data_IF_463915285301
#
_entry.id   IF_463915285301
#
_cell.length_a   1.000
_cell.length_b   1.000
_cell.length_c   1.000
_cell.angle_alpha   90.00
_cell.angle_beta   90.00
_cell.angle_gamma   90.00
#
_symmetry.space_group_name_H-M   'P 1'
#
loop_
_entity.id
_entity.type
_entity.pdbx_description
1 polymer ?
#
# COMPACT_ATOMS: atom_id res chain seq x y z
N UNK A 1 23.96 4.54 -19.34
CA UNK A 1 23.56 4.37 -17.56
C UNK A 1 22.62 5.97 -17.34
N UNK A 2 21.64 5.82 -16.44
CA UNK A 2 20.91 6.56 -16.45
C UNK A 2 21.32 7.22 -15.05
N UNK A 3 21.47 8.88 -15.20
CA UNK A 3 22.45 9.66 -13.95
C UNK A 3 21.88 9.26 -12.65
N UNK A 4 20.54 9.19 -12.38
CA UNK A 4 19.38 9.11 -11.52
C UNK A 4 19.82 7.67 -10.76
N UNK A 5 19.68 6.28 -11.66
CA UNK A 5 20.41 5.18 -11.43
C UNK A 5 21.64 4.97 -10.74
N UNK A 6 22.52 5.77 -10.96
CA UNK A 6 23.94 5.66 -10.74
C UNK A 6 23.99 6.16 -9.18
N UNK A 7 23.22 7.46 -9.21
CA UNK A 7 23.30 7.83 -7.62
C UNK A 7 22.62 6.40 -6.69
N UNK A 8 21.18 6.05 -6.67
CA UNK A 8 20.53 5.78 -6.15
C UNK A 8 21.76 4.50 -5.93
N UNK A 9 22.07 3.63 -6.95
CA UNK A 9 23.29 2.88 -6.79
C UNK A 9 24.20 2.84 -5.63
N UNK A 10 24.93 3.83 -6.00
CA UNK A 10 26.00 4.80 -5.34
C UNK A 10 25.55 4.72 -3.53
N UNK A 11 23.83 5.04 -3.56
CA UNK A 11 23.28 5.71 -2.21
C UNK A 11 22.72 4.22 -1.67
N UNK A 12 22.44 2.90 -2.17
CA UNK A 12 22.48 1.43 -1.52
C UNK A 12 23.65 1.10 -1.12
N UNK A 13 24.88 1.36 -2.05
CA UNK A 13 26.30 1.03 -1.13
C UNK A 13 26.71 1.18 -0.18
N UNK A 14 26.38 2.66 0.04
CA UNK A 14 26.45 3.51 1.52
C UNK A 14 25.75 2.86 2.55
N UNK A 15 24.56 2.55 2.02
CA UNK A 15 23.42 2.04 3.07
C UNK A 15 23.88 0.93 3.31
N UNK A 16 24.61 -0.07 2.48
CA UNK A 16 24.89 -1.52 2.95
C UNK A 16 26.03 -1.58 3.16
N UNK A 17 27.02 -0.80 3.25
CA UNK A 17 28.10 -0.56 4.19
C UNK A 17 28.29 -0.27 5.58
N UNK A 18 26.92 0.43 5.79
CA UNK A 18 26.23 0.65 7.46
C UNK A 18 25.28 -0.67 7.64
N UNK A 19 25.12 -1.70 7.35
CA UNK A 19 24.78 -2.67 7.79
C UNK A 19 22.67 -2.14 7.23
N UNK A 20 22.57 -1.04 6.63
CA UNK A 20 21.05 -0.80 6.34
C UNK A 20 20.98 -1.39 4.95
N UNK A 21 20.07 -2.54 5.26
CA UNK A 21 19.53 -2.87 3.56
C UNK A 21 18.38 -2.13 3.50
N UNK A 22 17.61 -1.87 3.72
CA UNK A 22 16.10 -0.84 3.49
C UNK A 22 16.09 0.29 4.36
N UNK A 23 15.73 1.10 3.87
CA UNK A 23 15.78 2.97 4.67
C UNK A 23 14.09 2.84 5.32
N UNK A 24 13.78 2.53 6.57
CA UNK A 24 12.48 2.53 6.92
C UNK A 24 12.40 3.80 7.40
N UNK A 25 11.40 5.20 6.87
CA UNK A 25 10.73 5.91 7.42
C UNK A 25 9.75 6.06 7.47
N UNK A 26 9.14 6.33 8.53
CA UNK A 26 7.82 6.81 9.08
C UNK A 26 7.79 8.15 9.68
N UNK A 27 7.49 8.76 8.90
CA UNK A 27 7.04 10.22 8.66
C UNK A 27 6.49 11.16 10.03
N UNK A 28 7.44 11.21 11.55
CA UNK A 28 5.83 11.65 12.65
C UNK A 28 5.94 13.16 12.03
N UNK A 29 4.20 13.04 11.20
CA UNK A 29 3.70 14.48 10.83
C UNK A 29 2.01 13.92 11.69
N UNK A 30 1.92 15.24 11.65
CA UNK A 30 0.32 15.45 12.03
C UNK A 30 -0.26 15.90 11.57
N UNK A 31 -1.38 15.79 10.98
CA UNK A 31 -2.69 16.56 10.13
C UNK A 31 -3.43 17.16 10.93
N UNK A 32 -3.66 18.60 10.82
CA UNK A 32 -4.72 19.00 11.82
C UNK A 32 -6.07 18.57 11.10
N UNK A 33 -5.80 18.91 9.67
CA UNK A 33 -7.14 18.39 8.86
C UNK A 33 -6.70 17.21 7.61
N UNK A 34 -7.62 16.80 7.44
CA UNK A 34 -7.63 16.21 5.76
C UNK A 34 -7.25 16.88 4.60
N UNK A 35 -6.24 16.36 4.41
CA UNK A 35 -6.16 17.38 2.69
C UNK A 35 -6.06 16.43 1.27
N UNK A 36 -6.58 16.83 0.32
CA UNK A 36 -6.55 15.85 -0.93
C UNK A 36 -5.29 15.71 -1.05
N UNK A 37 -4.50 14.53 -1.87
CA UNK A 37 -3.54 13.96 -1.98
C UNK A 37 -3.21 14.76 -3.18
N UNK A 38 -2.21 15.29 -3.28
CA UNK A 38 -1.60 15.70 -4.88
C UNK A 38 -1.47 14.93 -6.35
N UNK A 39 -1.87 14.84 -7.13
CA UNK A 39 -1.41 14.00 -8.38
C UNK A 39 0.06 14.20 -9.15
N UNK A 40 -0.17 13.07 -9.72
CA UNK A 40 0.85 13.88 -10.86
C UNK A 40 2.62 13.24 -10.63
N UNK A 41 3.42 13.31 -11.26
CA UNK A 41 5.29 12.70 -11.04
C UNK A 41 5.65 13.92 -10.01
N UNK A 42 5.29 14.57 -9.38
CA UNK A 42 5.76 15.70 -8.31
C UNK A 42 5.31 15.06 -6.92
N UNK A 43 4.16 14.63 -6.94
CA UNK A 43 3.23 14.12 -5.92
C UNK A 43 4.44 13.71 -4.65
N UNK A 44 5.43 13.35 -4.54
CA UNK A 44 6.60 12.61 -3.78
C UNK A 44 6.74 13.65 -2.95
N UNK A 45 7.82 14.90 -3.66
CA UNK A 45 8.68 15.84 -3.42
C UNK A 45 8.28 17.12 -2.49
N UNK A 46 6.99 17.33 -2.81
CA UNK A 46 5.84 18.11 -2.97
C UNK A 46 5.09 17.86 -1.10
N UNK A 47 4.91 16.37 -1.44
CA UNK A 47 4.67 16.12 0.44
C UNK A 47 5.15 15.73 0.86
N UNK A 48 6.74 15.18 0.94
CA UNK A 48 7.32 14.60 1.85
C UNK A 48 8.58 15.63 1.75
N UNK A 49 9.15 16.28 1.12
CA UNK A 49 10.73 16.77 0.91
C UNK A 49 10.58 17.79 2.01
N UNK A 50 9.75 18.66 2.55
CA UNK A 50 9.73 18.93 3.87
C UNK A 50 9.98 18.69 5.27
N UNK A 51 9.18 17.44 5.29
CA UNK A 51 9.26 16.35 6.06
C UNK A 51 10.64 15.83 6.46
N UNK A 52 11.28 15.92 5.16
CA UNK A 52 12.37 14.95 5.21
C UNK A 52 13.48 15.35 5.36
N UNK A 53 13.63 17.05 5.03
CA UNK A 53 14.62 18.33 5.29
C UNK A 53 14.39 18.73 6.69
N UNK A 54 13.34 18.33 7.72
CA UNK A 54 13.17 18.53 8.81
C UNK A 54 13.69 17.46 9.83
N UNK A 55 13.75 16.39 9.53
CA UNK A 55 14.35 15.27 9.92
C UNK A 55 15.45 15.27 9.79
N UNK A 56 16.19 15.24 8.52
CA UNK A 56 17.63 15.14 8.76
C UNK A 56 18.25 16.40 8.64
N UNK A 57 17.73 17.71 9.06
CA UNK A 57 18.27 18.85 9.24
C UNK A 57 19.84 19.06 10.19
N UNK A 58 19.74 17.57 10.83
CA UNK A 58 21.17 17.49 11.60
C UNK A 58 22.03 17.19 10.86
N UNK A 59 21.97 16.27 9.61
CA UNK A 59 22.76 15.35 8.75
C UNK A 59 23.33 15.79 7.85
N UNK A 60 24.46 16.80 7.66
CA UNK A 60 24.59 17.75 6.52
C UNK A 60 25.32 17.06 5.62
N UNK A 61 25.93 16.03 5.80
CA UNK A 61 26.44 15.21 4.79
C UNK A 61 25.06 14.22 3.83
N UNK A 62 24.02 14.53 4.13
CA UNK A 62 22.83 14.09 3.63
C UNK A 62 22.15 14.64 2.39
N UNK A 63 21.85 16.42 3.58
CA UNK A 63 21.34 16.91 2.36
C UNK A 63 21.30 17.56 1.22
N UNK A 64 23.15 16.68 0.43
CA UNK A 64 22.81 16.91 -0.93
C UNK A 64 22.19 15.43 -1.82
N UNK A 65 21.90 14.76 -1.01
CA UNK A 65 21.49 13.85 -1.44
C UNK A 65 19.77 13.14 -0.73
N UNK A 66 19.10 14.36 -0.28
CA UNK A 66 17.61 14.01 -0.07
C UNK A 66 16.66 13.48 -1.02
N UNK A 67 17.34 14.24 -2.42
CA UNK A 67 16.48 13.42 -3.60
C UNK A 67 16.32 11.70 -3.79
N UNK A 68 17.51 11.23 -3.30
CA UNK A 68 18.00 10.38 -2.96
C UNK A 68 17.59 9.24 -2.15
N UNK A 69 17.19 9.93 -0.93
CA UNK A 69 16.81 9.89 0.09
C UNK A 69 15.05 9.24 0.16
N UNK A 70 14.39 10.44 -0.31
CA UNK A 70 13.01 10.62 -0.99
C UNK A 70 12.92 9.36 -1.45
N UNK A 71 13.70 8.73 -2.83
CA UNK A 71 13.51 8.05 -3.35
C UNK A 71 13.43 6.26 -2.77
N UNK A 72 14.34 6.57 -2.01
CA UNK A 72 14.63 4.74 -0.87
C UNK A 72 13.34 4.87 0.17
N UNK A 73 13.01 6.08 0.68
CA UNK A 73 12.14 5.85 2.02
C UNK A 73 10.70 5.64 1.52
N UNK A 74 10.45 6.49 0.15
CA UNK A 74 9.11 5.88 -0.13
C UNK A 74 8.08 4.95 -0.97
N UNK A 75 9.33 3.85 -0.81
CA UNK A 75 8.87 2.80 -1.08
C UNK A 75 8.28 2.01 -0.09
N UNK A 76 8.26 1.88 0.91
CA UNK A 76 7.43 1.46 1.98
C UNK A 76 6.31 2.48 1.91
N UNK A 77 6.36 3.42 2.31
CA UNK A 77 5.45 4.21 2.59
C UNK A 77 4.52 4.20 1.11
N UNK A 78 4.64 4.07 -0.04
CA UNK A 78 3.71 3.63 -1.33
C UNK A 78 2.60 3.10 -0.76
N UNK A 79 2.77 1.77 -0.09
CA UNK A 79 1.49 1.30 0.22
C UNK A 79 0.19 2.15 1.29
N UNK A 80 0.21 2.99 2.33
CA UNK A 80 0.05 3.91 2.95
C UNK A 80 -0.57 4.94 1.80
N UNK A 81 0.05 5.61 1.40
CA UNK A 81 -0.23 6.68 0.31
C UNK A 81 -1.01 5.91 -0.78
N UNK A 82 -0.76 4.55 -1.33
CA UNK A 82 -1.58 4.62 -2.60
C UNK A 82 -3.08 3.95 -1.52
N UNK A 83 -3.46 3.39 -0.48
CA UNK A 83 -4.43 3.39 0.45
C UNK A 83 -5.41 4.55 0.50
N UNK A 84 -4.32 5.63 0.93
CA UNK A 84 -5.22 6.97 1.51
C UNK A 84 -5.49 7.19 -0.64
N UNK A 85 -5.09 7.31 -1.13
CA UNK A 85 -5.53 7.87 -2.62
C UNK A 85 -6.39 6.54 -2.98
N UNK A 86 -6.58 5.41 -2.57
CA UNK A 86 -7.62 4.86 -3.19
C UNK A 86 -8.92 5.11 -2.48
N UNK A 87 -9.23 5.32 -1.03
CA UNK A 87 -9.81 6.10 -0.03
C UNK A 87 -10.08 7.18 -0.94
N UNK A 88 -9.70 8.01 -1.23
CA UNK A 88 -10.24 9.48 -1.72
C UNK A 88 -10.85 9.45 -3.04
N UNK A 89 -10.47 8.44 -4.18
CA UNK A 89 -11.19 7.78 -5.45
C UNK A 89 -12.39 6.92 -5.16
N UNK A 90 -12.56 6.20 -4.13
CA UNK A 90 -13.66 5.59 -4.32
C UNK A 90 -15.02 5.80 -3.12
N UNK A 91 -14.25 6.89 -2.58
CA UNK A 91 -15.48 7.73 -1.76
C UNK A 91 -15.63 8.92 -2.20
N UNK A 92 -16.99 9.00 -2.74
CA UNK A 92 -17.80 10.26 -3.37
C UNK A 92 -17.50 11.43 -2.34
N UNK A 93 -17.51 11.70 -1.28
CA UNK A 93 -17.36 12.40 -0.14
C UNK A 93 -15.80 12.11 1.08
N UNK A 94 -15.78 13.43 2.09
CA UNK A 94 -15.09 13.50 3.17
C UNK A 94 -15.17 12.41 3.91
N UNK A 95 -16.39 12.14 4.33
CA UNK A 95 -16.95 11.32 4.95
C UNK A 95 -15.64 10.48 5.79
N UNK A 96 -15.09 9.46 4.88
CA UNK A 96 -14.06 8.41 5.59
C UNK A 96 -13.32 8.89 6.15
N UNK A 97 -13.14 10.21 6.16
CA UNK A 97 -12.40 11.20 7.15
C UNK A 97 -12.15 11.21 8.49
N UNK A 98 -13.86 11.49 8.75
CA UNK A 98 -14.22 11.86 9.94
C UNK A 98 -15.14 10.20 10.82
N UNK A 99 -14.70 8.56 10.45
CA UNK A 99 -14.82 7.49 11.04
C UNK A 99 -13.80 7.95 12.09
N UNK A 100 -14.53 7.22 12.81
CA UNK A 100 -13.67 7.41 14.47
C UNK A 100 -12.46 5.61 14.14
N UNK A 101 -12.96 4.27 13.56
CA UNK A 101 -12.08 3.60 12.76
C UNK A 101 -12.67 3.19 11.75
N UNK A 102 -11.65 3.03 10.47
CA UNK A 102 -11.12 2.82 9.07
C UNK A 102 -10.71 1.55 9.23
N UNK A 103 -11.48 0.81 8.55
CA UNK A 103 -11.13 -0.97 8.87
C UNK A 103 -10.44 -0.71 6.92
N UNK A 104 -9.14 -1.05 7.10
CA UNK A 104 -8.48 -1.47 5.60
C UNK A 104 -8.17 -2.99 5.88
N UNK A 105 -8.47 -3.74 4.56
CA UNK A 105 -7.56 -4.66 4.55
C UNK A 105 -7.29 -4.79 3.31
N UNK A 106 -5.64 -5.74 3.77
CA UNK A 106 -4.48 -5.47 2.80
C UNK A 106 -4.71 -7.14 2.10
N UNK A 107 -5.24 -7.68 1.01
CA UNK A 107 -5.35 -8.42 0.90
C UNK A 107 -4.38 -9.21 0.27
N UNK A 108 -4.00 -10.40 0.24
CA UNK A 108 -2.80 -11.19 -0.64
C UNK A 108 -1.44 -10.65 -0.20
N UNK A 109 -1.41 -9.82 1.51
CA UNK A 109 -0.57 -9.89 2.32
C UNK A 109 0.64 -10.76 2.85
N UNK A 110 1.82 -10.82 2.54
CA UNK A 110 3.08 -11.29 2.47
C UNK A 110 3.94 -10.86 3.55
N UNK A 111 5.13 -11.40 3.86
CA UNK A 111 6.12 -11.19 4.82
C UNK A 111 6.37 -9.54 4.66
N UNK A 112 6.32 -8.95 3.03
CA UNK A 112 6.55 -7.14 3.48
C UNK A 112 5.76 -6.14 3.34
N UNK A 113 4.37 -6.85 3.78
CA UNK A 113 3.12 -5.56 4.13
C UNK A 113 3.32 -6.12 5.74
N UNK A 114 3.90 -6.93 6.42
CA UNK A 114 3.84 -7.07 7.66
C UNK A 114 4.79 -6.28 8.01
N UNK A 115 6.69 -7.02 7.76
CA UNK A 115 7.55 -6.12 7.57
C UNK A 115 7.74 -4.70 7.54
N UNK A 116 6.80 -4.04 7.23
CA UNK A 116 6.53 -2.56 6.57
C UNK A 116 5.30 -1.95 7.70
N UNK A 117 4.64 -2.57 8.27
CA UNK A 117 3.99 -2.68 9.55
C UNK A 117 3.65 -1.06 10.05
N UNK A 118 5.03 -0.59 10.41
CA UNK A 118 5.11 1.15 10.91
C UNK A 118 4.66 2.09 10.26
N UNK A 119 4.65 1.79 8.96
CA UNK A 119 4.69 2.99 7.84
C UNK A 119 3.30 3.31 7.52
N UNK A 120 2.50 2.09 7.92
CA UNK A 120 1.27 2.24 7.86
C UNK A 120 0.39 3.62 8.96
N UNK A 121 1.52 4.18 9.87
CA UNK A 121 0.85 4.65 10.54
C UNK A 121 0.95 6.62 9.73
N UNK A 122 1.33 6.62 8.56
CA UNK A 122 1.33 7.68 7.42
C UNK A 122 -0.24 7.39 7.64
N UNK A 123 -1.02 6.40 7.70
CA UNK A 123 -2.64 6.19 7.12
C UNK A 123 -2.67 7.06 8.63
N UNK A 124 -2.43 6.68 9.78
CA UNK A 124 -2.88 7.16 11.10
C UNK A 124 -3.35 8.63 11.64
N UNK A 125 -1.86 9.13 11.09
CA UNK A 125 -1.84 10.64 10.65
C UNK A 125 -3.34 11.32 10.02
N UNK A 126 -3.65 10.05 9.22
CA UNK A 126 -4.99 10.39 8.79
C UNK A 126 -6.10 9.24 8.72
N UNK A 127 -6.22 8.38 10.56
CA UNK A 127 -6.55 7.66 10.90
C UNK A 127 -7.09 5.97 10.35
N UNK A 128 -6.45 4.79 10.55
CA UNK A 128 -7.39 3.99 10.79
C UNK A 128 -6.81 2.60 11.75
N UNK A 129 -7.72 1.29 11.67
CA UNK A 129 -7.56 0.11 11.88
C UNK A 129 -6.92 -1.00 10.55
N UNK A 130 -5.91 -2.05 10.89
CA UNK A 130 -5.43 -2.59 9.52
C UNK A 130 -5.81 -4.12 9.95
N UNK A 131 -6.21 -4.83 8.77
CA UNK A 131 -6.20 -6.38 8.75
C UNK A 131 -5.34 -6.57 7.61
N UNK A 132 -4.43 -7.05 7.60
CA UNK A 132 -3.79 -7.76 7.08
C UNK A 132 -3.87 -9.60 6.62
N UNK A 133 -4.30 -9.63 5.69
CA UNK A 133 -4.83 -11.14 5.04
C UNK A 133 -3.81 -11.75 3.46
N UNK A 134 -3.80 -12.82 4.15
CA UNK A 134 -2.61 -13.96 2.68
C UNK A 134 -2.23 -14.98 3.49
N UNK A 135 -2.45 -15.86 2.42
CA UNK A 135 -2.20 -17.43 3.41
C UNK A 135 -0.40 -17.42 3.41
N UNK A 136 0.32 -16.50 2.61
CA UNK A 136 1.99 -16.12 2.76
C UNK A 136 2.05 -15.59 4.14
N UNK A 137 1.63 -15.72 5.38
CA UNK A 137 1.66 -15.16 6.60
C UNK A 137 1.68 -16.25 7.30
N UNK A 138 1.20 -17.45 7.00
CA UNK A 138 0.81 -18.34 7.57
C UNK A 138 2.51 -18.97 8.04
N UNK A 139 3.62 -18.55 7.36
CA UNK A 139 5.02 -18.88 7.67
C UNK A 139 5.56 -17.85 8.44
N UNK A 140 4.85 -16.83 9.24
CA UNK A 140 5.15 -15.85 9.99
C UNK A 140 4.42 -16.05 11.38
N UNK A 141 3.47 -16.12 11.29
CA UNK A 141 2.52 -16.15 12.39
C UNK A 141 2.00 -17.65 12.81
N UNK A 142 2.04 -18.69 11.93
CA UNK A 142 1.99 -19.59 12.15
C UNK A 142 -0.09 -20.02 11.91
N UNK A 143 -0.52 -21.39 12.11
CA UNK A 143 -1.90 -21.65 11.74
C UNK A 143 -3.00 -21.36 12.52
N UNK A 144 -2.74 -20.63 13.31
CA UNK A 144 -3.66 -20.71 14.75
C UNK A 144 -3.91 -19.43 15.23
N UNK A 145 -3.37 -18.39 14.63
CA UNK A 145 -3.91 -16.86 15.03
C UNK A 145 -3.79 -15.48 14.37
N UNK A 146 -5.21 -15.25 13.72
CA UNK A 146 -5.28 -13.91 13.80
C UNK A 146 -4.98 -13.28 14.66
N UNK A 147 -3.60 -12.70 14.84
CA UNK A 147 -3.12 -12.22 16.28
C UNK A 147 -3.73 -10.50 16.10
N UNK A 148 -4.18 -9.95 16.52
CA UNK A 148 -4.37 -8.28 17.09
C UNK A 148 -3.28 -8.30 17.39
N UNK A 149 -2.26 -7.23 17.12
CA UNK A 149 -0.94 -6.54 17.25
C UNK A 149 -1.56 -4.93 17.81
N UNK A 150 -1.55 -4.39 18.86
CA UNK A 150 -1.55 -3.40 19.11
C UNK A 150 -0.20 -2.59 19.03
N UNK A 151 -0.02 -2.19 17.78
CA UNK A 151 0.71 -1.33 16.87
C UNK A 151 1.67 -0.07 18.19
N UNK A 152 2.62 0.24 17.86
CA UNK A 152 3.17 1.39 18.87
C UNK A 152 2.91 2.91 17.21
N UNK A 153 2.36 3.89 18.14
CA UNK A 153 2.13 5.37 17.98
C UNK A 153 3.63 6.18 17.74
N UNK A 154 3.78 7.17 17.48
CA UNK A 154 4.49 7.89 17.28
C UNK A 154 3.82 8.87 18.73
N UNK A 155 4.29 10.12 19.59
CA UNK A 155 3.82 10.51 21.08
C UNK A 155 2.44 11.19 20.11
N UNK A 156 2.52 12.17 19.41
CA UNK A 156 1.65 13.02 19.23
C UNK A 156 0.19 12.24 18.66
N UNK A 157 0.21 11.30 17.99
CA UNK A 157 -1.06 9.92 17.89
C UNK A 157 -1.36 9.51 19.18
N UNK A 158 -0.24 9.20 19.88
CA UNK A 158 -0.89 8.48 20.98
C UNK A 158 -1.45 10.09 22.25
N UNK A 159 -0.94 11.23 22.09
CA UNK A 159 -1.21 12.30 22.81
C UNK A 159 -2.62 12.59 22.45
N UNK A 160 -3.30 12.10 21.31
CA UNK A 160 -4.87 12.15 20.83
C UNK A 160 -5.38 11.14 21.02
N UNK A 161 -5.31 10.28 21.87
CA UNK A 161 -5.98 9.11 21.99
C UNK A 161 -6.00 8.12 20.37
N UNK A 162 -5.16 8.07 19.40
CA UNK A 162 -5.06 7.53 18.20
C UNK A 162 -4.28 6.13 18.18
N UNK A 163 -5.19 4.97 18.10
CA UNK A 163 -4.29 3.66 18.13
C UNK A 163 -4.45 3.13 16.77
N UNK A 164 -3.70 2.08 16.17
CA UNK A 164 -3.38 1.23 15.44
C UNK A 164 -3.45 -0.34 15.91
N UNK A 165 -3.98 -0.89 15.35
CA UNK A 165 -4.24 -2.78 15.63
C UNK A 165 -4.18 -3.46 14.04
N UNK A 166 -3.45 -3.86 14.10
CA UNK A 166 -2.90 -5.16 12.89
C UNK A 166 -3.17 -6.55 13.29
N UNK A 167 -4.37 -6.80 12.31
CA UNK A 167 -4.81 -8.21 12.18
C UNK A 167 -4.41 -8.83 11.25
N UNK A 168 -3.66 -10.08 11.74
CA UNK A 168 -2.60 -11.25 10.52
C UNK A 168 -3.65 -12.12 10.78
N UNK A 169 -4.34 -12.60 8.75
CA UNK A 169 -5.07 -13.35 8.97
C UNK A 169 -4.57 -14.51 7.70
N UNK A 170 -3.67 -15.55 8.07
CA UNK A 170 -3.09 -16.76 6.93
C UNK A 170 -3.99 -17.55 6.40
N UNK A 171 -5.20 -16.84 5.61
CA UNK A 171 -6.03 -17.52 4.59
C UNK A 171 -5.95 -16.66 3.75
N UNK A 172 -6.81 -16.93 2.79
CA UNK A 172 -7.61 -16.55 1.84
C UNK A 172 -8.68 -15.33 2.13
N UNK A 173 -8.66 -14.38 1.41
CA UNK A 173 -9.44 -13.52 1.63
C UNK A 173 -11.09 -13.74 1.54
N UNK A 174 -11.33 -14.69 1.08
CA UNK A 174 -12.99 -15.65 0.72
C UNK A 174 -13.16 -16.28 1.91
N UNK A 175 -12.05 -17.28 2.06
CA UNK A 175 -12.05 -18.81 3.40
C UNK A 175 -12.21 -17.17 4.79
N UNK A 176 -11.69 -16.45 4.74
CA UNK A 176 -11.86 -15.43 5.92
C UNK A 176 -12.60 -14.85 6.27
N UNK A 177 -13.73 -14.26 4.98
CA UNK A 177 -15.01 -13.69 4.77
C UNK A 177 -16.18 -15.12 5.18
N UNK A 178 -15.76 -15.97 4.86
CA UNK A 178 -16.70 -17.37 4.80
C UNK A 178 -16.54 -17.50 6.20
N UNK A 179 -15.23 -18.09 6.70
CA UNK A 179 -15.30 -18.77 7.96
C UNK A 179 -15.83 -18.45 9.14
N UNK A 180 -16.68 -17.22 9.50
CA UNK A 180 -17.44 -16.63 10.80
C UNK A 180 -17.02 -16.69 11.67
N UNK A 181 -15.55 -16.72 12.32
CA UNK A 181 -15.27 -17.69 13.30
C UNK A 181 -15.39 -16.53 14.49
N UNK A 182 -14.19 -16.69 15.53
CA UNK A 182 -14.60 -16.47 16.59
C UNK A 182 -14.32 -14.26 16.47
N UNK A 183 -12.91 -14.27 15.91
CA UNK A 183 -13.04 -12.95 15.13
C UNK A 183 -14.28 -12.36 14.11
N UNK A 184 -15.01 -11.92 14.79
CA UNK A 184 -15.90 -11.31 13.31
C UNK A 184 -15.43 -10.92 12.09
N UNK A 185 -15.29 -11.09 11.11
CA UNK A 185 -15.00 -9.94 9.86
C UNK A 185 -16.15 -9.22 9.85
N UNK A 186 -15.26 -7.91 9.51
CA UNK A 186 -15.92 -6.54 9.37
C UNK A 186 -16.00 -5.97 7.75
N UNK A 187 -16.78 -5.36 7.87
CA UNK A 187 -16.86 -4.82 6.45
C UNK A 187 -15.76 -3.91 6.14
N UNK A 188 -14.55 -3.61 5.31
CA UNK A 188 -13.95 -2.69 5.03
C UNK A 188 -14.18 -1.71 3.89
N UNK A 189 -13.46 -0.88 4.46
CA UNK A 189 -13.26 0.73 4.13
C UNK A 189 -12.77 1.30 2.78
N UNK A 190 -11.91 -0.38 2.77
CA UNK A 190 -10.90 -0.29 1.35
C UNK A 190 -10.58 -1.48 1.50
N UNK A 191 -10.44 -2.35 0.64
CA UNK A 191 -9.77 -3.46 0.60
C UNK A 191 -8.27 -3.18 -0.89
N UNK A 192 -7.28 -3.73 -0.48
CA UNK A 192 -6.38 -3.19 -1.02
C UNK A 192 -5.14 -4.27 -1.66
N UNK A 193 -4.74 -4.55 -2.68
CA UNK A 193 -4.12 -6.00 -3.06
C UNK A 193 -2.74 -4.95 -3.63
N UNK A 194 -1.53 -5.49 -3.11
CA UNK A 194 0.23 -4.84 -4.11
C UNK A 194 0.45 -5.84 -4.61
N UNK A 195 0.79 -5.80 -5.57
CA UNK A 195 1.53 -5.91 -6.49
C UNK A 195 0.94 -7.95 -6.40
N UNK A 196 -0.26 -7.72 -6.95
CA UNK A 196 -1.01 -9.37 -5.89
C UNK A 196 -0.79 -10.37 -7.25
N UNK A 197 0.08 -9.93 -8.80
CA UNK A 197 0.21 -11.24 -9.56
C UNK A 197 -0.81 -11.77 -9.73
N UNK A 198 -1.94 -11.27 -9.23
CA UNK A 198 -3.21 -12.40 -9.79
C UNK A 198 -3.33 -12.70 -11.46
N UNK A 199 -2.67 -12.19 -12.37
CA UNK A 199 -2.65 -12.24 -13.81
C UNK A 199 -1.90 -13.51 -14.13
N UNK A 200 -0.97 -14.11 -12.78
CA UNK A 200 0.20 -15.10 -13.34
C UNK A 200 0.13 -15.90 -12.26
N UNK A 201 -0.12 -15.48 -11.30
CA UNK A 201 -0.23 -16.12 -9.97
C UNK A 201 -1.51 -16.67 -8.95
N UNK A 202 -1.77 -18.19 -8.68
CA UNK A 202 -2.57 -18.26 -8.04
C UNK A 202 -4.49 -17.49 -8.69
N UNK A 203 -4.29 -17.76 -10.04
CA UNK A 203 -5.44 -17.21 -10.51
C UNK A 203 -6.38 -17.74 -10.41
N UNK A 204 -6.95 -18.91 -10.14
CA UNK A 204 -8.11 -19.44 -9.39
C UNK A 204 -8.67 -19.27 -8.16
N UNK A 205 -7.86 -18.83 -6.99
CA UNK A 205 -8.00 -18.14 -5.61
C UNK A 205 -8.39 -16.91 -5.89
N UNK A 206 -7.49 -16.07 -6.66
CA UNK A 206 -8.23 -14.49 -6.83
C UNK A 206 -9.29 -14.88 -7.88
N UNK A 207 -10.30 -15.66 -8.33
CA UNK A 207 -11.48 -15.16 -8.82
C UNK A 207 -12.25 -15.50 -7.86
N UNK A 208 -11.87 -16.62 -6.53
CA UNK A 208 -12.76 -16.66 -5.89
C UNK A 208 -12.61 -14.99 -4.73
N UNK A 209 -11.53 -15.25 -4.51
CA UNK A 209 -11.29 -13.38 -3.66
C UNK A 209 -11.76 -12.38 -4.77
N UNK A 210 -11.90 -12.59 -5.98
CA UNK A 210 -12.72 -11.36 -6.72
C UNK A 210 -14.51 -11.14 -6.50
N UNK A 211 -14.96 -12.73 -6.58
CA UNK A 211 -16.03 -12.91 -6.50
C UNK A 211 -16.60 -12.56 -4.83
N UNK A 212 -15.75 -13.03 -4.07
CA UNK A 212 -16.18 -12.47 -2.85
C UNK A 212 -16.28 -10.79 -2.93
N UNK A 213 -15.27 -10.05 -3.39
CA UNK A 213 -15.16 -8.69 -3.09
C UNK A 213 -16.34 -8.00 -3.75
N UNK A 214 -16.68 -8.38 -4.85
CA UNK A 214 -18.07 -8.09 -5.30
C UNK A 214 -19.33 -8.63 -4.90
N UNK A 215 -19.74 -9.51 -4.78
CA UNK A 215 -20.62 -10.35 -3.89
C UNK A 215 -20.91 -8.89 -2.70
N UNK A 216 -20.02 -8.74 -2.06
CA UNK A 216 -19.92 -7.98 -0.41
C UNK A 216 -19.80 -6.55 -1.09
N UNK A 217 -19.63 -6.36 -2.39
CA UNK A 217 -19.02 -4.46 -2.62
C UNK A 217 -17.98 -4.06 -1.88
N UNK A 218 -17.23 -4.54 -1.65
CA UNK A 218 -16.07 -3.84 -0.97
C UNK A 218 -15.32 -2.90 -2.25
N UNK A 219 -15.19 -1.74 -1.29
CA UNK A 219 -13.98 -0.87 -2.67
C UNK A 219 -12.63 -1.28 -2.35
N UNK A 220 -12.28 -1.26 -3.63
CA UNK A 220 -10.83 -2.10 -3.84
C UNK A 220 -9.91 -1.70 -4.82
N UNK A 221 -8.91 -1.71 -4.52
CA UNK A 221 -8.07 -1.30 -5.30
C UNK A 221 -6.51 -2.59 -5.28
N UNK A 222 -5.97 -2.82 -6.52
CA UNK A 222 -5.14 -3.50 -6.84
C UNK A 222 -3.41 -2.27 -7.60
N UNK A 223 -2.65 -2.60 -7.23
CA UNK A 223 -1.40 -2.18 -7.86
C UNK A 223 -0.75 -3.66 -8.42
N UNK A 224 -0.01 -2.99 -9.28
CA UNK A 224 1.27 -3.93 -9.90
C UNK A 224 2.82 -3.24 -10.65
N UNK A 225 3.79 -4.15 -10.65
CA UNK A 225 4.83 -3.67 -10.77
C UNK A 225 5.26 -2.96 -12.23
N UNK A 226 4.52 -3.59 -13.19
CA UNK A 226 4.92 -2.70 -14.34
C UNK A 226 3.46 -2.52 -15.29
N UNK A 227 3.61 -1.80 -16.14
CA UNK A 227 2.68 -1.66 -17.51
C UNK A 227 1.56 -3.02 -17.45
N UNK A 228 2.46 -4.03 -17.98
CA UNK A 228 1.91 -5.26 -18.79
C UNK A 228 1.11 -6.02 -17.80
N UNK A 229 1.44 -6.45 -16.28
CA UNK A 229 0.60 -6.82 -15.50
C UNK A 229 -0.59 -5.89 -15.28
N UNK A 230 -0.29 -4.50 -15.27
CA UNK A 230 -1.59 -3.63 -14.57
C UNK A 230 -2.55 -3.74 -16.20
N UNK A 231 -1.85 -4.10 -16.90
CA UNK A 231 -2.75 -4.04 -18.14
C UNK A 231 -3.95 -5.38 -17.65
N UNK A 232 -2.71 -6.90 -17.43
CA UNK A 232 -3.86 -8.21 -17.59
C UNK A 232 -4.59 -8.32 -16.72
N UNK A 233 -4.15 -7.93 -15.10
CA UNK A 233 -4.90 -7.64 -14.09
C UNK A 233 -6.36 -6.52 -14.55
N UNK A 234 -6.13 -5.77 -14.81
CA UNK A 234 -7.38 -5.02 -15.08
C UNK A 234 -8.41 -5.75 -16.10
N UNK A 235 -7.72 -6.35 -17.10
CA UNK A 235 -8.55 -7.19 -18.06
C UNK A 235 -9.27 -8.00 -16.86
N UNK A 236 -8.89 -9.13 -15.91
CA UNK A 236 -9.16 -9.65 -15.05
C UNK A 236 -10.17 -9.08 -13.86
N UNK A 237 -9.91 -7.91 -13.90
CA UNK A 237 -10.87 -6.96 -13.03
C UNK A 237 -12.33 -7.15 -13.71
N UNK A 238 -11.93 -6.15 -14.92
CA UNK A 238 -13.13 -6.13 -15.83
C UNK A 238 -14.37 -7.28 -16.05
N UNK A 239 -13.64 -8.46 -16.41
CA UNK A 239 -14.43 -9.87 -16.41
C UNK A 239 -14.99 -10.47 -15.19
N UNK A 240 -14.54 -9.94 -14.18
CA UNK A 240 -15.01 -10.11 -12.32
C UNK A 240 -16.16 -8.89 -12.28
N UNK A 241 -15.99 -8.06 -12.67
CA UNK A 241 -16.92 -7.11 -12.91
C UNK A 241 -18.01 -6.99 -13.97
N UNK A 242 -17.93 -7.86 -14.77
CA UNK A 242 -18.94 -7.94 -16.67
C UNK A 242 -20.65 -8.54 -15.80
N UNK A 243 -21.47 -7.23 -15.95
CA UNK A 243 -23.08 -7.81 -15.71
C UNK A 243 -22.97 -7.51 -14.08
N UNK A 244 -22.39 -6.74 -13.65
CA UNK A 244 -22.91 -6.24 -12.20
C UNK A 244 -22.96 -4.21 -12.05
N UNK A 245 -23.35 -3.45 -11.64
CA UNK A 245 -23.46 -2.43 -11.06
C UNK A 245 -21.71 -1.62 -10.73
N UNK A 246 -20.96 -2.11 -10.69
CA UNK A 246 -19.93 -2.00 -10.74
C UNK A 246 -19.10 -1.94 -11.43
N UNK A 247 -18.02 -0.65 -11.63
CA UNK A 247 -16.92 -0.54 -12.60
C UNK A 247 -15.79 0.13 -12.07
N UNK A 248 -14.68 -0.05 -12.91
CA UNK A 248 -13.65 0.28 -12.70
C UNK A 248 -13.43 1.60 -12.62
N UNK A 249 -13.37 2.98 -11.69
CA UNK A 249 -12.68 3.73 -11.49
C UNK A 249 -11.93 4.30 -12.59
N UNK A 250 -11.60 5.57 -13.55
CA UNK A 250 -11.19 5.83 -14.56
C UNK A 250 -9.71 6.31 -13.71
N UNK A 251 -9.79 6.54 -12.47
CA UNK A 251 -8.35 7.24 -12.01
C UNK A 251 -7.32 6.23 -11.76
N UNK A 252 -8.05 5.35 -11.01
CA UNK A 252 -7.92 3.90 -10.76
C UNK A 252 -7.34 2.99 -11.69
N UNK A 253 -7.87 2.81 -12.82
CA UNK A 253 -7.63 1.95 -13.79
C UNK A 253 -5.53 2.02 -14.47
N UNK A 254 -5.87 0.93 -15.65
CA UNK A 254 -4.11 0.92 -16.06
C UNK A 254 -3.24 2.09 -16.14
N UNK A 255 -2.91 2.89 -15.19
CA UNK A 255 -2.45 4.16 -15.13
C UNK A 255 -1.14 3.84 -14.26
N UNK A 256 -0.25 4.65 -14.05
CA UNK A 256 1.33 5.00 -13.36
C UNK A 256 0.10 5.47 -11.81
N UNK A 257 0.35 4.62 -10.67
CA UNK A 257 0.69 4.51 -9.58
C UNK A 257 1.81 6.26 -9.00
N UNK A 258 0.25 7.84 -8.91
CA UNK A 258 1.03 8.71 -8.21
C UNK A 258 2.07 8.35 -6.81
N UNK A 259 1.62 7.25 -6.19
CA UNK A 259 2.35 6.97 -5.28
C UNK A 259 2.79 5.78 -5.08
N UNK A 260 3.16 5.51 -6.12
CA UNK A 260 4.06 3.98 -6.24
C UNK A 260 5.64 4.75 -6.03
N UNK A 261 6.32 3.55 -5.47
CA UNK A 261 8.03 3.60 -5.68
C UNK A 261 8.36 4.43 -6.94
N UNK A 262 9.10 5.14 -6.48
CA UNK A 262 10.27 6.10 -6.92
C UNK A 262 11.64 5.30 -7.52
N UNK A 263 11.39 4.15 -6.69
CA UNK A 263 12.85 3.44 -6.90
C UNK A 263 12.67 2.19 -8.12
N UNK A 264 13.24 2.17 -9.10
CA UNK A 264 13.66 1.69 -10.45
C UNK A 264 14.52 0.72 -10.42
N UNK A 265 13.43 -0.81 -10.07
CA UNK A 265 14.59 -1.73 -9.74
C UNK A 265 14.87 -2.44 -11.44
N UNK A 266 15.58 -3.46 -11.78
CA UNK A 266 15.75 -4.21 -12.99
C UNK A 266 15.20 -5.12 -12.85
N UNK A 267 14.31 -5.82 -13.36
CA UNK A 267 13.92 -6.87 -13.87
C UNK A 267 14.54 -8.07 -13.64
N UNK A 268 14.25 -9.37 -13.23
CA UNK A 268 15.03 -10.45 -12.54
C UNK A 268 15.52 -11.13 -14.11
N UNK A 269 14.79 -10.88 -14.71
CA UNK A 269 14.85 -11.35 -16.25
C UNK A 269 15.08 -10.73 -17.04
N UNK A 270 14.77 -9.16 -17.07
CA UNK A 270 15.33 -8.09 -18.24
C UNK A 270 14.38 -8.27 -19.37
N UNK A 271 12.93 -8.90 -19.45
CA UNK A 271 12.41 -8.84 -20.09
C UNK A 271 11.48 -7.49 -20.63
N UNK A 272 11.19 -6.52 -19.41
CA UNK A 272 10.50 -5.12 -19.74
C UNK A 272 11.30 -4.11 -19.43
N UNK A 273 12.66 -4.00 -18.69
CA UNK A 273 14.03 -3.21 -18.77
C UNK A 273 13.53 -3.14 -17.08
N UNK A 274 12.64 -2.67 -15.94
CA UNK A 274 12.82 -1.36 -15.32
C UNK A 274 11.00 -1.91 -14.39
N UNK A 275 10.83 -2.19 -12.83
CA UNK A 275 9.30 -2.35 -12.27
C UNK A 275 9.79 -1.43 -11.28
N UNK A 276 8.75 -1.14 -10.90
CA UNK A 276 8.64 -0.33 -9.59
C UNK A 276 7.86 -0.98 -8.58
N UNK A 277 8.17 -1.20 -7.29
CA UNK A 277 6.63 -1.70 -6.24
C UNK A 277 5.21 -0.08 -6.33
N UNK A 278 4.45 -0.99 -6.27
CA UNK A 278 2.93 -0.54 -6.56
C UNK A 278 3.38 0.21 -7.70
N UNK A 279 4.19 0.51 -8.87
CA UNK A 279 4.60 1.38 -9.51
C UNK A 279 3.39 1.49 -10.55
N UNK A 280 2.34 0.99 -10.91
CA UNK A 280 1.26 0.73 -11.24
C UNK A 280 -0.20 0.28 -10.45
N UNK A 281 -1.06 1.16 -11.24
CA UNK A 281 -2.87 0.71 -10.46
C UNK A 281 -3.11 -0.17 -11.74
N UNK A 282 -3.57 -1.02 -11.44
CA UNK A 282 -4.21 -2.34 -12.16
C UNK A 282 -5.73 -2.42 -11.62
N UNK A 283 -6.13 -1.07 -10.99
CA UNK A 283 -7.87 -1.15 -10.94
C UNK A 283 -8.23 -0.53 -9.81
N UNK A 284 -9.09 0.11 -9.99
CA UNK A 284 -10.12 0.23 -8.33
C UNK A 284 -11.52 -0.13 -8.78
N UNK A 285 -12.33 -0.65 -7.85
CA UNK A 285 -13.85 -0.57 -8.22
C UNK A 285 -14.49 -0.28 -6.89
N UNK A 286 -15.66 0.36 -6.79
CA UNK A 286 -16.78 0.48 -5.93
C UNK A 286 -17.80 1.08 -6.11
N UNK A 287 -18.42 1.10 -5.13
CA UNK A 287 -19.91 1.45 -5.58
C UNK A 287 -20.31 2.92 -5.59
N UNK A 288 -20.88 3.28 -6.67
CA UNK A 288 -21.12 4.83 -7.20
C UNK A 288 -22.04 5.32 -6.96
#
# INVERSE_FOLDING_TARGET
MNKICVRDVRFADIMAGANQRELHWAPERVMKAYKKLLTGHHAWGEEFMPDLMRGFASMQEILPMLDCVLRHVNEPLSMPMTIIYGLEKLHADEEWTRKRVLHIHVIGAAEKEMMTGQVFEEILHRLPHLTLCGPDLQQMVGHTCAAEIDMTTCRECFEKGCGRTHDFVPKTYHEFVAEGGEDPYEEPDLAAAFNSGMSQEDTESWRETLRCLVERRVPTLFTAYNEEEAKAEAAILREALAGTDMSLHPDLGQVRNPWGSLNSRTEPNKITGFYAVNGWLAGGFGFA
#
